data_IF_303547996484
#
_entry.id   IF_303547996484
#
_cell.length_a   1.000
_cell.length_b   1.000
_cell.length_c   1.000
_cell.angle_alpha   90.00
_cell.angle_beta   90.00
_cell.angle_gamma   90.00
#
_symmetry.space_group_name_H-M   'P 1'
#
loop_
_entity.id
_entity.type
_entity.pdbx_description
1 polymer ?
#
# COMPACT_ATOMS: atom_id res chain seq x y z
N UNK A 1 18.17 -15.41 8.98
CA UNK A 1 18.23 -14.83 7.75
C UNK A 1 18.20 -13.15 8.12
N UNK A 2 18.33 -12.32 7.45
CA UNK A 2 18.38 -10.64 7.72
C UNK A 2 16.59 -10.51 7.71
N UNK A 3 15.83 -9.92 8.36
CA UNK A 3 14.73 -9.41 7.53
C UNK A 3 14.47 -8.26 8.55
N UNK A 4 13.31 -7.01 7.53
CA UNK A 4 13.74 -5.81 7.48
C UNK A 4 12.52 -5.21 8.46
N UNK A 5 13.11 -4.29 9.72
CA UNK A 5 12.14 -4.14 10.58
C UNK A 5 11.91 -2.52 10.17
N UNK A 6 10.71 -2.16 10.61
CA UNK A 6 9.50 -1.11 10.36
C UNK A 6 9.71 -0.12 11.51
N UNK A 7 9.58 0.40 12.15
CA UNK A 7 9.00 1.44 13.43
C UNK A 7 7.90 1.20 13.26
N UNK A 8 7.15 1.43 14.30
CA UNK A 8 5.35 1.83 14.70
C UNK A 8 5.42 3.34 13.36
N UNK A 9 5.84 4.08 14.09
CA UNK A 9 5.80 5.49 13.40
C UNK A 9 6.07 5.01 11.63
N UNK A 10 6.50 4.14 10.93
CA UNK A 10 6.96 3.87 9.54
C UNK A 10 5.61 3.05 9.25
N UNK A 11 5.06 2.69 10.15
CA UNK A 11 4.09 2.21 9.61
C UNK A 11 2.31 2.49 9.53
N UNK A 12 2.59 3.60 10.60
CA UNK A 12 1.43 4.48 10.72
C UNK A 12 1.71 5.16 9.64
N UNK A 13 3.01 6.06 9.01
CA UNK A 13 3.01 6.80 7.81
C UNK A 13 2.53 5.92 6.63
N UNK A 14 2.91 4.59 6.59
CA UNK A 14 3.11 3.83 5.57
C UNK A 14 1.20 4.26 5.06
N UNK A 15 0.70 3.25 6.40
CA UNK A 15 -0.85 3.31 6.21
C UNK A 15 -2.18 4.39 6.39
N UNK A 16 -1.17 5.70 6.17
CA UNK A 16 -2.05 6.87 6.49
C UNK A 16 -1.71 7.13 4.91
N UNK A 17 -1.13 6.91 3.53
CA UNK A 17 -0.56 7.14 2.49
C UNK A 17 -2.28 7.66 1.72
N UNK A 18 -2.01 8.88 0.92
CA UNK A 18 -3.52 8.74 0.48
C UNK A 18 -3.31 7.68 -0.67
N UNK A 19 -4.29 6.81 -1.01
CA UNK A 19 -3.92 6.00 -2.21
C UNK A 19 -4.25 6.65 -3.23
N UNK A 20 -4.92 7.91 -3.56
CA UNK A 20 -5.23 8.32 -4.95
C UNK A 20 -3.72 8.98 -4.95
N UNK A 21 -3.40 9.44 -4.20
CA UNK A 21 -2.37 10.32 -4.79
C UNK A 21 -1.23 9.72 -5.03
N UNK A 22 -0.99 8.46 -4.28
CA UNK A 22 -0.05 7.09 -4.45
C UNK A 22 0.14 6.79 -5.73
N UNK A 23 -1.40 6.53 -6.23
CA UNK A 23 -1.70 5.93 -7.57
C UNK A 23 -1.25 6.75 -8.78
N UNK A 24 -2.09 8.13 -8.50
CA UNK A 24 -1.34 8.91 -9.64
C UNK A 24 0.32 9.08 -10.09
N UNK A 25 0.95 8.81 -8.50
CA UNK A 25 1.99 9.08 -9.07
C UNK A 25 3.28 7.54 -9.38
N UNK A 26 2.02 6.96 -9.35
CA UNK A 26 2.38 5.65 -10.00
C UNK A 26 2.35 5.13 -11.64
N UNK A 27 1.28 6.33 -12.12
CA UNK A 27 0.86 6.59 -13.76
C UNK A 27 -0.19 5.70 -13.51
N UNK A 28 -0.74 5.17 -12.56
CA UNK A 28 -2.49 4.52 -12.64
C UNK A 28 -3.13 5.83 -12.84
N UNK A 29 -4.31 5.47 -13.81
CA UNK A 29 -6.12 6.62 -13.81
C UNK A 29 -6.94 5.77 -13.16
N UNK A 30 -7.45 6.89 -12.56
CA UNK A 30 -8.55 6.89 -12.13
C UNK A 30 -9.89 7.34 -12.37
N UNK A 31 -11.18 7.15 -12.02
CA UNK A 31 -12.35 7.48 -12.31
C UNK A 31 -12.92 7.74 -11.27
N UNK A 32 -13.59 8.91 -11.29
CA UNK A 32 -14.87 9.02 -10.04
C UNK A 32 -15.62 8.16 -10.02
N UNK A 33 -16.43 7.85 -8.71
CA UNK A 33 -17.30 7.20 -8.49
C UNK A 33 -17.80 7.45 -7.16
N UNK A 34 -18.68 8.68 -7.54
CA UNK A 34 -19.31 8.81 -6.41
C UNK A 34 -18.21 9.88 -5.53
N UNK A 35 -18.40 9.51 -3.79
CA UNK A 35 -17.16 10.10 -3.34
C UNK A 35 -15.62 9.38 -3.28
N UNK A 36 -16.02 8.25 -3.93
CA UNK A 36 -14.65 7.13 -3.93
C UNK A 36 -14.16 7.55 -5.87
N UNK A 37 -13.03 6.94 -5.66
CA UNK A 37 -12.42 6.67 -6.84
C UNK A 37 -12.15 5.66 -7.27
N UNK A 38 -12.13 4.96 -8.58
CA UNK A 38 -12.62 3.51 -9.53
C UNK A 38 -10.60 3.29 -10.26
N UNK A 39 -10.49 2.29 -10.11
CA UNK A 39 -9.52 2.15 -10.76
C UNK A 39 -10.19 1.81 -12.16
N UNK A 40 -9.05 2.45 -13.61
CA UNK A 40 -9.09 2.17 -14.91
C UNK A 40 -9.31 0.68 -15.39
N UNK A 41 -8.06 0.16 -14.72
CA UNK A 41 -7.37 -1.67 -14.67
C UNK A 41 -8.17 -2.77 -14.20
N UNK A 42 -8.95 -1.96 -13.32
CA UNK A 42 -9.27 -2.96 -12.50
C UNK A 42 -10.84 -2.15 -11.66
N UNK A 43 -11.97 -2.45 -12.74
CA UNK A 43 -13.22 -1.47 -12.10
C UNK A 43 -13.70 -2.34 -10.94
N UNK A 44 -13.21 -3.07 -10.60
CA UNK A 44 -13.59 -3.87 -8.93
C UNK A 44 -13.27 -3.18 -8.01
N UNK A 45 -12.21 -2.91 -8.01
CA UNK A 45 -11.40 -1.82 -7.05
C UNK A 45 -11.63 -0.15 -6.81
N UNK A 46 -12.45 -0.03 -5.96
CA UNK A 46 -12.46 1.56 -5.15
C UNK A 46 -11.29 2.12 -4.18
N UNK A 47 -11.07 3.03 -4.45
CA UNK A 47 -10.72 3.56 -3.21
C UNK A 47 -10.72 5.03 -2.39
N UNK A 48 -10.48 5.40 -1.02
CA UNK A 48 -10.75 6.80 -0.72
C UNK A 48 -10.10 6.78 0.32
N UNK A 49 -9.12 7.75 0.21
CA UNK A 49 -8.10 8.50 1.14
C UNK A 49 -6.75 7.10 1.14
N UNK A 50 -7.17 6.59 2.30
CA UNK A 50 -5.85 5.64 2.69
C UNK A 50 -6.53 4.30 2.58
N UNK A 51 -7.99 4.65 2.03
CA UNK A 51 -8.39 2.78 1.81
C UNK A 51 -8.97 2.55 1.08
N UNK A 52 -9.15 0.76 0.72
CA UNK A 52 -9.69 0.57 -0.70
C UNK A 52 -10.86 -0.87 -0.55
N UNK A 53 -11.42 -1.27 -1.33
CA UNK A 53 -12.06 -2.12 -1.31
C UNK A 53 -12.42 -2.82 -2.53
N UNK A 54 -12.53 -3.98 -2.91
CA UNK A 54 -12.69 -5.14 -3.88
C UNK A 54 -13.44 -5.36 -4.05
N UNK A 55 -14.86 -4.81 -4.94
CA UNK A 55 -15.84 -5.29 -4.76
C UNK A 55 -16.23 -6.95 -5.21
N UNK A 56 -15.28 -7.14 -6.34
CA UNK A 56 -14.94 -8.87 -7.01
C UNK A 56 -15.03 -9.95 -5.70
N UNK A 57 -13.79 -9.39 -5.04
CA UNK A 57 -13.53 -10.37 -4.01
C UNK A 57 -14.10 -10.29 -2.46
N UNK A 58 -14.85 -9.12 -2.52
CA UNK A 58 -15.46 -8.54 -1.30
C UNK A 58 -14.28 -8.47 0.02
N UNK A 59 -13.22 -7.74 -0.29
CA UNK A 59 -12.46 -7.70 0.89
C UNK A 59 -11.85 -5.96 0.82
N UNK A 60 -11.17 -5.53 1.84
CA UNK A 60 -10.72 -4.13 1.66
C UNK A 60 -9.43 -3.80 2.36
N UNK A 61 -8.67 -3.06 3.09
CA UNK A 61 -8.17 -2.69 3.70
C UNK A 61 -7.19 -1.41 3.64
N UNK A 62 -6.40 -1.03 3.86
CA UNK A 62 -5.47 -0.12 4.27
C UNK A 62 -4.33 -0.05 3.05
N UNK A 63 -3.83 1.01 3.59
CA UNK A 63 -2.69 1.60 2.34
C UNK A 63 -1.86 0.18 1.87
N UNK A 64 -1.18 -0.37 3.02
CA UNK A 64 -0.52 -1.64 2.91
C UNK A 64 -0.55 -2.59 2.36
N UNK A 65 -1.97 -2.73 2.73
CA UNK A 65 -2.39 -4.42 2.14
C UNK A 65 -3.04 -3.73 0.71
N UNK A 66 -3.47 -2.24 0.29
CA UNK A 66 -3.55 -2.66 -1.27
C UNK A 66 -2.68 -3.04 -1.94
N UNK A 67 -1.31 -2.18 -1.26
CA UNK A 67 0.02 -2.42 -1.89
C UNK A 67 0.20 -3.80 -1.91
N UNK A 68 0.28 -4.72 -1.34
CA UNK A 68 0.66 -6.44 -1.22
C UNK A 68 -0.31 -6.74 -2.00
N UNK A 69 -2.10 -6.78 -2.17
CA UNK A 69 -1.96 -7.34 -3.08
C UNK A 69 -2.70 -6.72 -4.33
N UNK A 70 -2.24 -5.41 -4.78
CA UNK A 70 -2.27 -4.82 -6.31
C UNK A 70 -1.12 -5.42 -6.79
N UNK A 71 0.18 -4.90 -6.09
CA UNK A 71 1.28 -4.62 -6.58
C UNK A 71 1.99 -6.49 -6.48
N UNK A 72 1.33 -7.05 -5.82
CA UNK A 72 1.76 -8.75 -5.86
C UNK A 72 3.30 -8.31 -4.52
N UNK A 73 3.18 -7.66 -3.96
CA UNK A 73 4.90 -7.02 -3.15
C UNK A 73 4.36 -7.82 -1.89
N UNK A 74 5.44 -7.91 -1.45
CA UNK A 74 5.60 -8.52 0.36
C UNK A 74 6.11 -7.26 1.46
N UNK A 75 5.02 -7.58 2.99
CA UNK A 75 4.84 -6.32 3.61
C UNK A 75 6.19 -5.46 3.81
N UNK A 76 7.48 -5.46 3.50
CA UNK A 76 8.59 -4.99 3.63
C UNK A 76 8.34 -4.15 2.45
N UNK A 77 8.51 -5.13 1.49
CA UNK A 77 8.48 -4.13 0.42
C UNK A 77 7.05 -2.86 -0.09
N UNK A 78 6.00 -3.28 0.39
CA UNK A 78 5.00 -2.83 -0.02
C UNK A 78 5.00 -1.61 1.10
N UNK A 79 5.55 -1.18 2.65
CA UNK A 79 6.03 -0.33 2.80
C UNK A 79 6.95 0.87 2.72
N UNK A 80 8.11 -0.12 2.19
CA UNK A 80 9.14 1.27 1.34
C UNK A 80 8.54 1.78 0.00
N UNK A 81 7.63 0.94 -0.47
CA UNK A 81 7.31 1.65 -1.60
C UNK A 81 6.48 2.86 -1.11
N UNK A 82 5.60 2.82 -0.25
CA UNK A 82 4.23 4.24 0.24
C UNK A 82 5.44 4.86 1.09
N UNK A 83 6.61 4.81 1.34
CA UNK A 83 6.98 5.81 1.90
C UNK A 83 8.51 6.17 1.09
N UNK A 84 8.01 6.39 -0.28
CA UNK A 84 9.09 6.86 -1.48
C UNK A 84 10.59 6.00 -1.25
N UNK A 85 10.78 5.39 -0.87
CA UNK A 85 11.86 3.86 -0.80
C UNK A 85 12.58 4.40 0.26
N UNK A 86 11.91 4.94 1.49
CA UNK A 86 12.30 4.91 2.47
C UNK A 86 12.14 3.44 3.02
N UNK A 87 13.55 2.95 3.50
CA UNK A 87 13.51 1.78 3.88
C UNK A 87 13.28 1.33 5.63
N UNK A 88 12.89 0.27 6.34
CA UNK A 88 13.41 -0.09 7.52
C UNK A 88 14.68 -0.54 7.69
N UNK A 89 14.93 -0.85 9.23
CA UNK A 89 16.16 -1.47 9.56
C UNK A 89 16.19 -2.69 8.93
N UNK A 90 17.33 -3.13 8.62
CA UNK A 90 17.29 -4.49 7.96
C UNK A 90 18.19 -5.52 9.75
N UNK A 91 17.14 -6.40 10.01
CA UNK A 91 17.49 -7.19 11.36
C UNK A 91 18.55 -8.02 11.00
N UNK A 92 19.69 -8.32 11.71
CA UNK A 92 20.53 -9.27 11.59
C UNK A 92 20.74 -9.87 12.60
N UNK A 93 20.28 -11.68 12.96
CA UNK A 93 20.17 -12.00 14.04
C UNK A 93 21.27 -12.02 15.02
N UNK A 94 22.00 -12.39 15.80
CA UNK A 94 23.50 -12.24 16.39
C UNK A 94 24.11 -13.28 16.28
N UNK A 95 25.14 -13.64 15.57
CA UNK A 95 26.10 -14.87 15.50
C UNK A 95 26.28 -14.92 16.49
N UNK A 96 26.59 -16.72 16.54
CA UNK A 96 27.33 -16.83 18.14
C UNK A 96 28.54 -17.56 17.99
#
# INVERSE_FOLDING_TARGET
MPYIHFTEDQKLRANSVDLVEFLRRQGEKLISSGQDKRLTSDHSITVHGNEWYDHAAERGGHAISFVQNFYGLTYPEAVTRLLNGEQGEVYIPAEK
#
